data_IF_289551509661
#
_entry.id   IF_289551509661
#
_cell.length_a   1.000
_cell.length_b   1.000
_cell.length_c   1.000
_cell.angle_alpha   90.00
_cell.angle_beta   90.00
_cell.angle_gamma   90.00
#
_symmetry.space_group_name_H-M   'P 1'
#
loop_
_entity.id
_entity.type
_entity.pdbx_description
1 polymer ?
#
# COMPACT_ATOMS: atom_id res chain seq x y z
N UNK A 1 -13.88 25.57 -3.50
CA UNK A 1 -13.82 24.30 -4.66
C UNK A 1 -14.55 22.73 -4.38
N UNK A 2 -14.94 22.10 -4.92
CA UNK A 2 -15.69 20.63 -4.57
C UNK A 2 -14.46 19.57 -4.88
N UNK A 3 -14.63 18.75 -3.99
CA UNK A 3 -13.80 17.25 -4.02
C UNK A 3 -13.31 17.02 -5.87
N UNK A 4 -14.35 16.73 -6.18
CA UNK A 4 -14.69 16.00 -7.47
C UNK A 4 -13.81 17.24 -8.76
N UNK A 5 -13.81 18.74 -8.33
CA UNK A 5 -13.41 19.21 -9.47
C UNK A 5 -12.34 19.28 -9.50
N UNK A 6 -12.19 19.35 -10.91
CA UNK A 6 -10.72 19.13 -11.66
C UNK A 6 -9.71 20.80 -11.13
N UNK A 7 -8.80 20.40 -11.19
CA UNK A 7 -7.50 21.61 -10.91
C UNK A 7 -6.22 21.25 -11.85
N UNK A 8 -5.37 22.63 -12.81
CA UNK A 8 -4.51 21.91 -13.65
C UNK A 8 -3.47 22.56 -12.70
N UNK A 9 -3.38 23.33 -11.50
CA UNK A 9 -2.51 24.02 -11.02
C UNK A 9 -2.20 23.38 -9.86
N UNK A 10 -1.02 22.73 -10.03
CA UNK A 10 -0.08 21.48 -8.79
C UNK A 10 -0.82 22.46 -7.34
N UNK A 11 -0.41 23.93 -7.00
CA UNK A 11 -0.44 24.66 -6.04
C UNK A 11 -1.66 25.55 -6.49
N UNK A 12 -2.09 26.39 -4.54
CA UNK A 12 -1.71 25.73 -3.57
C UNK A 12 -2.75 24.59 -3.51
N UNK A 13 -2.56 23.46 -2.34
CA UNK A 13 -3.63 22.68 -2.10
C UNK A 13 -5.15 23.04 -1.72
N UNK A 14 -6.12 22.35 -1.88
CA UNK A 14 -7.10 22.57 -1.20
C UNK A 14 -7.40 21.63 -0.41
N UNK A 15 -7.19 20.54 0.29
CA UNK A 15 -6.73 19.49 0.93
C UNK A 15 -5.63 19.26 1.21
N UNK A 16 -5.12 20.26 2.14
CA UNK A 16 -3.60 19.84 2.21
C UNK A 16 -2.98 18.63 3.34
N UNK A 17 -4.31 18.10 4.07
CA UNK A 17 -4.06 17.41 4.96
C UNK A 17 -3.76 15.74 4.07
N UNK A 18 -4.63 15.61 2.93
CA UNK A 18 -4.35 14.30 2.17
C UNK A 18 -2.24 14.60 1.90
N UNK A 19 -1.91 15.73 1.43
CA UNK A 19 -0.17 14.76 1.39
C UNK A 19 0.75 15.30 2.86
N UNK A 20 0.07 15.97 3.78
CA UNK A 20 0.43 16.06 5.08
C UNK A 20 0.53 14.82 5.99
N UNK A 21 -0.96 14.16 5.77
CA UNK A 21 -0.81 13.28 6.80
C UNK A 21 -1.29 11.96 6.01
N UNK A 22 -1.33 11.99 4.35
CA UNK A 22 -1.41 10.76 3.89
C UNK A 22 0.06 10.75 3.00
N UNK A 23 0.21 11.49 2.16
CA UNK A 23 1.62 11.17 1.32
C UNK A 23 3.10 11.59 2.16
N UNK A 24 3.10 12.71 2.76
CA UNK A 24 4.59 12.80 3.46
C UNK A 24 4.74 11.67 4.61
N UNK A 25 3.63 11.30 5.55
CA UNK A 25 3.59 9.93 6.06
C UNK A 25 4.16 8.68 5.78
N UNK A 26 3.66 8.16 4.54
CA UNK A 26 3.85 6.92 3.70
C UNK A 26 5.24 7.08 3.23
N UNK A 27 5.62 7.95 2.91
CA UNK A 27 7.17 8.36 2.58
C UNK A 27 8.45 8.74 3.48
N UNK A 28 7.88 8.87 5.11
CA UNK A 28 8.51 9.02 6.16
C UNK A 28 8.99 7.36 6.15
N UNK A 29 8.07 6.77 6.28
CA UNK A 29 7.18 5.39 6.87
C UNK A 29 8.34 4.32 6.03
N UNK A 30 8.62 5.01 4.70
CA UNK A 30 9.13 4.17 3.24
C UNK A 30 10.68 3.02 3.82
N UNK A 31 9.76 1.84 3.56
CA UNK A 31 10.66 0.97 3.94
C UNK A 31 11.16 -0.20 3.13
N UNK A 32 12.02 -1.21 2.63
CA UNK A 32 11.98 -2.05 1.89
C UNK A 32 12.31 -3.33 2.41
N UNK A 33 11.34 -4.58 1.59
CA UNK A 33 11.77 -5.98 2.27
C UNK A 33 13.05 -6.48 2.20
N UNK A 34 13.79 -6.20 1.83
CA UNK A 34 15.17 -6.32 1.87
C UNK A 34 15.83 -6.00 3.54
N UNK A 35 15.25 -4.44 4.28
CA UNK A 35 16.03 -4.51 5.33
C UNK A 35 15.17 -5.20 6.34
N UNK A 36 14.12 -6.32 6.04
CA UNK A 36 13.61 -7.56 7.40
C UNK A 36 14.23 -8.38 7.32
N UNK A 37 14.94 -9.15 8.37
CA UNK A 37 16.09 -9.95 8.21
C UNK A 37 14.51 -11.54 8.37
N UNK A 38 15.35 -12.44 7.43
CA UNK A 38 14.20 -13.80 7.47
C UNK A 38 14.73 -14.60 7.27
N UNK A 39 15.88 -14.72 7.72
CA UNK A 39 16.91 -15.82 8.13
C UNK A 39 16.34 -16.81 8.89
N UNK A 40 15.92 -16.87 10.40
CA UNK A 40 15.45 -16.88 11.59
C UNK A 40 14.08 -17.71 10.67
N UNK A 41 13.17 -16.92 9.70
CA UNK A 41 11.94 -17.60 9.74
C UNK A 41 11.75 -18.61 8.50
N UNK A 42 13.20 -18.75 7.13
CA UNK A 42 13.41 -19.73 6.49
C UNK A 42 13.56 -20.84 7.23
N UNK A 43 14.52 -20.75 8.80
CA UNK A 43 14.79 -21.55 9.62
C UNK A 43 13.58 -22.66 10.25
N UNK A 44 12.91 -21.69 10.54
CA UNK A 44 11.22 -22.04 11.12
C UNK A 44 10.48 -22.64 9.77
N UNK A 45 10.25 -22.28 8.91
CA UNK A 45 9.90 -22.98 7.63
C UNK A 45 10.39 -24.24 7.85
N UNK A 46 11.51 -24.39 7.33
CA UNK A 46 12.11 -25.90 6.85
C UNK A 46 11.96 -26.59 7.94
N UNK A 47 12.02 -26.24 9.13
CA UNK A 47 12.64 -27.23 10.46
C UNK A 47 11.74 -27.32 11.33
N UNK A 48 10.62 -26.09 11.68
CA UNK A 48 10.17 -26.31 12.78
C UNK A 48 8.22 -26.68 12.46
N UNK A 49 8.02 -25.78 11.15
CA UNK A 49 6.80 -26.21 10.98
C UNK A 49 6.21 -27.19 10.60
N UNK A 50 5.50 -27.60 10.94
CA UNK A 50 4.31 -29.47 10.55
C UNK A 50 3.76 -29.01 9.01
N UNK A 51 3.96 -30.15 8.34
CA UNK A 51 3.03 -30.33 6.92
C UNK A 51 1.71 -29.43 6.89
N UNK A 52 0.54 -29.51 8.34
CA UNK A 52 -0.42 -28.77 8.25
C UNK A 52 -0.02 -27.48 8.63
N UNK A 53 0.56 -26.97 9.13
CA UNK A 53 1.54 -25.26 9.53
C UNK A 53 1.57 -24.82 8.66
N UNK A 54 2.29 -25.32 7.85
CA UNK A 54 2.69 -24.88 6.41
C UNK A 54 1.55 -24.61 5.12
N UNK A 55 1.44 -25.80 5.09
CA UNK A 55 -0.46 -25.26 4.49
C UNK A 55 -1.56 -24.15 4.42
N UNK A 56 -1.76 -24.28 6.02
CA UNK A 56 -1.92 -23.17 6.54
C UNK A 56 -1.55 -21.56 6.36
N UNK A 57 -0.52 -21.02 6.42
CA UNK A 57 0.71 -19.97 6.64
C UNK A 57 0.55 -19.71 5.12
N UNK A 58 0.95 -20.94 4.28
CA UNK A 58 1.54 -20.41 2.82
C UNK A 58 -0.38 -20.09 1.64
N UNK A 59 -1.16 -20.80 2.56
CA UNK A 59 -2.72 -20.78 1.92
C UNK A 59 -2.94 -18.86 2.49
N UNK A 60 -3.05 -18.71 3.33
CA UNK A 60 -3.46 -17.35 3.72
C UNK A 60 -2.81 -16.45 3.14
N UNK A 61 -1.12 -16.83 3.41
CA UNK A 61 -0.41 -15.53 2.14
C UNK A 61 -0.74 -15.49 1.06
N UNK A 62 -0.66 -16.29 0.11
CA UNK A 62 -1.23 -16.62 -1.29
C UNK A 62 -2.87 -16.12 -1.71
N UNK A 63 -3.68 -15.99 -0.02
CA UNK A 63 -4.26 -14.59 -0.47
C UNK A 63 -4.23 -13.50 0.06
N UNK A 64 -3.47 -13.22 0.72
CA UNK A 64 -2.86 -11.50 0.57
C UNK A 64 -2.43 -11.50 -0.37
N UNK A 65 -1.66 -11.78 -0.72
CA UNK A 65 -0.69 -11.56 -2.25
C UNK A 65 -1.92 -11.41 -3.62
N UNK A 66 -3.01 -12.47 -3.32
CA UNK A 66 -4.17 -11.96 -4.61
C UNK A 66 -4.76 -10.60 -4.25
N UNK A 67 -5.06 -10.42 -2.66
CA UNK A 67 -5.82 -8.81 -2.32
C UNK A 67 -5.01 -8.28 -2.35
N UNK A 68 -3.81 -8.13 -2.76
CA UNK A 68 -2.95 -6.74 -2.56
C UNK A 68 -2.95 -6.82 -4.13
N UNK A 69 -3.22 -7.27 -5.34
CA UNK A 69 -2.97 -6.80 -6.78
C UNK A 69 -4.67 -6.17 -7.07
N UNK A 70 -5.58 -6.58 -5.78
CA UNK A 70 -7.04 -5.60 -6.37
C UNK A 70 -6.66 -4.42 -5.27
N UNK A 71 -6.13 -4.46 -4.45
CA UNK A 71 -5.54 -3.16 -3.49
C UNK A 71 -4.72 -1.95 -4.41
N UNK A 72 -4.05 -2.46 -4.94
CA UNK A 72 -3.20 -2.00 -6.05
C UNK A 72 -4.10 -1.18 -7.19
N UNK A 73 -4.92 -2.26 -7.73
CA UNK A 73 -5.29 -1.55 -8.55
C UNK A 73 -6.82 -0.45 -8.62
N UNK A 74 -7.11 -0.41 -6.95
CA UNK A 74 -7.87 0.40 -6.60
C UNK A 74 -7.43 1.94 -6.30
N UNK A 75 -6.06 1.79 -5.66
CA UNK A 75 -5.56 2.97 -5.47
C UNK A 75 -4.97 4.03 -6.62
N UNK A 76 -3.91 2.92 -7.65
CA UNK A 76 -3.54 3.43 -8.74
C UNK A 76 -4.29 3.68 -10.10
N UNK A 77 -5.46 2.91 -10.19
CA UNK A 77 -6.87 3.37 -11.13
C UNK A 77 -7.78 3.96 -10.70
N UNK A 78 -8.32 3.46 -10.09
CA UNK A 78 -9.79 3.84 -9.66
C UNK A 78 -9.81 5.24 -8.82
N UNK A 79 -9.15 5.13 -7.52
CA UNK A 79 -8.88 6.89 -6.78
C UNK A 79 -8.32 7.47 -7.47
N UNK A 80 -7.33 7.49 -8.14
CA UNK A 80 -6.63 8.78 -8.79
C UNK A 80 -7.66 9.02 -10.32
N UNK A 81 -9.02 8.11 -10.65
CA UNK A 81 -9.37 8.10 -11.51
C UNK A 81 -10.69 9.11 -11.26
N UNK A 82 -11.13 9.26 -9.53
CA UNK A 82 -12.22 9.22 -9.14
C UNK A 82 -12.00 10.88 -8.26
N UNK A 83 -10.66 11.10 -7.82
CA UNK A 83 -10.57 12.11 -6.91
C UNK A 83 -9.07 12.94 -8.38
N UNK A 84 -9.29 14.07 -8.89
CA UNK A 84 -8.79 14.89 -9.67
C UNK A 84 -7.72 16.28 -8.96
N UNK A 85 -7.80 15.76 -7.46
CA UNK A 85 -6.79 17.11 -6.77
C UNK A 85 -5.58 15.85 -6.83
N UNK A 86 -4.44 16.87 -6.98
CA UNK A 86 -3.01 16.39 -7.00
C UNK A 86 -2.85 15.86 -5.64
N UNK A 87 -2.81 16.24 -4.56
CA UNK A 87 -2.46 16.34 -3.23
C UNK A 87 -2.79 14.87 -3.15
N UNK A 88 -4.63 14.54 -3.97
CA UNK A 88 -5.15 13.10 -3.38
C UNK A 88 -4.27 12.01 -3.93
N UNK A 89 -3.92 12.31 -5.91
CA UNK A 89 -3.62 11.62 -6.21
C UNK A 89 -1.97 11.04 -5.92
N UNK A 90 -1.18 12.13 -5.27
CA UNK A 90 -0.05 11.51 -4.63
C UNK A 90 0.08 10.94 -3.39
N UNK A 91 -1.23 11.03 -3.04
CA UNK A 91 -1.39 9.73 -1.88
C UNK A 91 -1.22 8.79 -2.40
N UNK A 92 -2.43 8.62 -2.89
CA UNK A 92 -2.71 7.02 -3.88
C UNK A 92 -2.03 6.60 -4.77
#
# INVERSE_FOLDING_TARGET
MALFDERIAYKPFEYPEYYTEGWLKQAQAFWLHTEIPMSGDVKDWNEKLTKAEKNLVGNILLGFAQTECAVSDYWTQKVVSWFPKHEIKQMA
#
